data_IF_855036002519
#
_entry.id   IF_855036002519
#
_cell.length_a   1.000
_cell.length_b   1.000
_cell.length_c   1.000
_cell.angle_alpha   90.00
_cell.angle_beta   90.00
_cell.angle_gamma   90.00
#
_symmetry.space_group_name_H-M   'P 1'
#
loop_
_entity.id
_entity.type
_entity.pdbx_description
1 polymer ?
#
# COMPACT_ATOMS: atom_id res chain seq x y z
N UNK A 1 -22.86 11.78 -1.35
CA UNK A 1 -23.07 11.05 -0.01
C UNK A 1 -22.20 10.85 0.55
N UNK A 2 -21.52 11.10 1.11
CA UNK A 2 -20.04 10.49 2.02
C UNK A 2 -20.65 9.69 2.94
N UNK A 3 -20.09 8.40 2.75
CA UNK A 3 -20.11 7.19 3.65
C UNK A 3 -20.06 7.58 5.51
N UNK A 4 -20.77 7.13 6.25
CA UNK A 4 -20.07 7.73 7.64
C UNK A 4 -18.58 6.89 7.94
N UNK A 5 -18.02 8.48 7.80
CA UNK A 5 -16.25 7.96 7.47
C UNK A 5 -16.10 6.84 8.93
N UNK A 6 -15.03 6.02 8.35
CA UNK A 6 -14.46 5.31 9.94
C UNK A 6 -13.30 6.43 9.78
N UNK A 7 -12.74 6.66 10.95
CA UNK A 7 -11.64 7.61 11.00
C UNK A 7 -10.27 7.05 10.58
N UNK A 8 -9.52 8.31 9.94
CA UNK A 8 -8.09 7.71 9.44
C UNK A 8 -7.28 6.86 10.76
N UNK A 9 -6.40 5.76 10.70
CA UNK A 9 -5.62 5.19 10.99
C UNK A 9 -4.44 6.27 10.73
N UNK A 10 -3.61 6.98 12.17
CA UNK A 10 -2.48 7.79 11.91
C UNK A 10 -0.98 6.56 12.80
N UNK A 11 -0.49 6.53 11.10
CA UNK A 11 0.87 6.16 11.69
C UNK A 11 1.92 6.58 11.22
N UNK A 12 3.70 6.44 12.04
CA UNK A 12 4.59 7.09 12.28
C UNK A 12 5.62 6.38 11.04
N UNK A 13 6.12 6.17 9.94
CA UNK A 13 6.86 5.84 9.14
C UNK A 13 8.46 6.83 9.68
N UNK A 14 9.16 5.36 10.02
CA UNK A 14 10.72 5.44 10.23
C UNK A 14 10.88 4.91 9.47
N UNK A 15 11.25 6.02 8.23
CA UNK A 15 12.13 5.57 6.87
C UNK A 15 13.66 5.63 6.60
N UNK A 16 14.85 4.55 7.24
CA UNK A 16 15.81 4.54 6.72
C UNK A 16 15.85 4.95 5.22
N UNK A 17 16.84 6.01 4.82
CA UNK A 17 16.77 6.35 3.51
C UNK A 17 16.56 5.44 2.07
N UNK A 18 15.80 5.81 0.70
CA UNK A 18 15.56 5.83 -0.42
C UNK A 18 16.25 4.31 -0.51
N UNK A 19 15.19 3.54 -0.75
CA UNK A 19 15.47 2.18 -0.94
C UNK A 19 14.46 1.28 -0.89
N UNK A 20 14.29 -0.26 -1.20
CA UNK A 20 13.31 -1.44 -0.44
C UNK A 20 12.98 -1.13 0.80
N UNK A 21 13.71 -0.74 1.72
CA UNK A 21 13.22 -0.03 3.13
C UNK A 21 12.14 0.25 3.37
N UNK A 22 11.78 1.22 2.20
CA UNK A 22 10.76 2.41 2.19
C UNK A 22 9.34 1.83 2.00
N UNK A 23 9.25 0.69 1.22
CA UNK A 23 8.01 0.03 0.66
C UNK A 23 7.98 -0.66 2.35
N UNK A 24 8.76 -1.51 2.51
CA UNK A 24 9.01 -2.56 3.50
C UNK A 24 8.42 -1.79 5.11
N UNK A 25 9.09 -0.31 5.26
CA UNK A 25 8.16 0.07 6.17
C UNK A 25 7.17 0.57 6.45
N UNK A 26 6.24 0.78 5.16
CA UNK A 26 4.95 1.41 4.68
C UNK A 26 4.51 0.09 5.26
N UNK A 27 4.71 -1.35 4.81
CA UNK A 27 4.26 -2.62 5.13
C UNK A 27 3.78 -2.93 6.04
N UNK A 28 4.87 -2.60 7.23
CA UNK A 28 5.32 -2.85 8.58
C UNK A 28 4.07 -1.87 9.09
N UNK A 29 3.74 -0.58 9.08
CA UNK A 29 3.38 0.10 9.71
C UNK A 29 1.69 0.27 9.52
N UNK A 30 1.34 -0.41 8.29
CA UNK A 30 0.16 -0.95 7.96
C UNK A 30 -0.37 -1.60 8.77
N UNK A 31 0.61 -3.17 8.72
CA UNK A 31 0.05 -4.26 9.23
C UNK A 31 -0.03 -4.12 10.85
N UNK A 32 0.79 -3.26 11.60
CA UNK A 32 0.85 -2.46 12.99
C UNK A 32 -0.18 -1.14 13.67
N UNK A 33 -1.06 -1.30 11.88
CA UNK A 33 -2.17 -0.37 12.05
C UNK A 33 -3.23 -0.76 12.95
N UNK A 34 -3.58 -2.36 12.88
CA UNK A 34 -4.48 -2.89 13.93
C UNK A 34 -4.21 -4.28 13.75
N UNK A 35 -4.56 -5.09 14.70
CA UNK A 35 -4.79 -6.46 14.98
C UNK A 35 -5.84 -6.97 13.59
N UNK A 36 -6.75 -6.33 13.45
CA UNK A 36 -7.39 -7.17 12.50
C UNK A 36 -7.35 -6.67 10.86
N UNK A 37 -6.42 -6.11 10.53
CA UNK A 37 -5.98 -5.83 9.25
C UNK A 37 -5.94 -7.21 8.33
N UNK A 38 -7.00 -7.09 7.38
CA UNK A 38 -6.73 -8.49 6.62
C UNK A 38 -6.22 -8.46 5.35
N UNK A 39 -6.09 -6.94 4.53
CA UNK A 39 -5.99 -6.76 3.43
C UNK A 39 -5.12 -5.32 3.40
N UNK A 40 -3.94 -4.58 2.84
CA UNK A 40 -3.19 -4.00 2.01
C UNK A 40 -3.20 -3.19 1.23
N UNK A 41 -4.09 -1.91 0.91
CA UNK A 41 -4.33 -1.25 -0.95
C UNK A 41 -3.94 -0.43 -1.22
N UNK A 42 -3.34 -0.33 -2.11
CA UNK A 42 -2.98 0.68 -2.52
C UNK A 42 -3.46 1.33 -3.34
N UNK A 43 -3.92 2.29 -3.89
CA UNK A 43 -4.69 3.11 -5.39
C UNK A 43 -3.89 4.29 -5.56
N UNK A 44 -3.76 4.68 -6.71
CA UNK A 44 -3.58 6.25 -7.12
C UNK A 44 -4.79 7.12 -6.53
N UNK A 45 -4.69 8.41 -6.38
CA UNK A 45 -5.55 9.07 -5.58
C UNK A 45 -6.10 8.76 -4.28
N UNK A 46 -5.68 8.56 -3.99
CA UNK A 46 -6.69 7.80 -2.11
C UNK A 46 -5.20 7.78 -1.44
N UNK A 47 -5.37 8.00 0.13
CA UNK A 47 -3.92 7.57 0.89
C UNK A 47 -4.48 6.01 0.92
N UNK A 48 -3.04 5.31 1.84
CA UNK A 48 -2.68 4.07 1.90
C UNK A 48 -3.89 3.27 2.17
N UNK A 49 -5.20 2.32 1.99
CA UNK A 49 -5.94 1.85 2.96
C UNK A 49 -5.94 0.62 3.50
N UNK A 50 -6.00 0.08 4.67
CA UNK A 50 -6.02 -1.31 5.25
C UNK A 50 -7.88 -1.86 4.71
N UNK A 51 -7.50 -2.85 4.74
CA UNK A 51 -9.08 -3.81 5.19
C UNK A 51 -9.24 -4.46 6.94
N UNK A 52 -10.22 -4.50 7.59
CA UNK A 52 -10.31 -4.52 9.08
C UNK A 52 -11.78 -4.76 8.51
N UNK A 53 -11.89 -5.68 8.93
CA UNK A 53 -13.51 -6.54 9.18
C UNK A 53 -14.27 -6.05 8.06
N UNK A 54 -13.93 -6.37 6.61
CA UNK A 54 -14.54 -6.45 5.54
C UNK A 54 -14.83 -4.54 5.38
N UNK A 55 -13.77 -3.65 5.84
CA UNK A 55 -14.16 -2.24 6.00
C UNK A 55 -13.20 -1.51 5.66
N UNK A 56 -12.72 -0.71 4.19
CA UNK A 56 -11.75 -0.06 3.86
C UNK A 56 -11.75 1.25 4.20
N UNK A 57 -9.95 1.04 5.31
CA UNK A 57 -9.74 2.46 6.59
C UNK A 57 -8.71 3.06 6.28
N UNK A 58 -8.93 4.32 5.76
CA UNK A 58 -7.54 5.20 5.26
C UNK A 58 -6.36 5.27 6.37
N UNK A 59 -5.27 4.43 5.73
CA UNK A 59 -4.05 4.72 6.77
C UNK A 59 -3.02 6.39 6.62
N UNK A 60 -3.22 6.98 7.50
CA UNK A 60 -2.43 8.66 7.17
C UNK A 60 -0.99 8.37 7.66
N UNK A 61 -0.54 8.26 6.69
CA UNK A 61 1.13 8.37 6.86
C UNK A 61 2.19 9.78 6.63
N UNK A 62 2.45 9.98 7.75
CA UNK A 62 3.14 11.98 7.93
C UNK A 62 4.01 12.02 6.99
N UNK A 63 3.43 13.15 5.75
CA UNK A 63 4.23 13.60 4.95
C UNK A 63 3.29 12.77 3.47
N UNK A 64 2.48 11.70 3.57
CA UNK A 64 2.50 11.03 2.47
C UNK A 64 0.55 10.87 1.98
N UNK A 65 0.06 12.08 2.34
CA UNK A 65 -1.07 12.40 2.23
C UNK A 65 -2.33 11.25 1.19
N UNK A 66 -1.51 11.34 -0.11
CA UNK A 66 -2.00 10.85 -1.50
C UNK A 66 -0.98 10.22 -2.09
N UNK A 67 -1.51 8.77 -2.71
CA UNK A 67 -0.59 7.71 -3.07
C UNK A 67 -0.64 8.10 -4.54
N UNK A 68 0.17 8.81 -5.52
CA UNK A 68 0.46 8.71 -6.90
C UNK A 68 0.82 7.42 -7.90
N UNK A 69 0.48 7.80 -9.10
CA UNK A 69 0.14 6.51 -9.93
C UNK A 69 1.87 5.78 -9.83
N UNK A 70 3.06 6.83 -9.68
CA UNK A 70 4.18 6.55 -9.62
C UNK A 70 4.88 5.56 -7.98
N UNK A 71 3.63 6.44 -6.94
CA UNK A 71 4.20 5.94 -5.50
C UNK A 71 3.75 4.59 -5.57
N UNK A 72 2.50 4.12 -6.10
CA UNK A 72 2.08 2.80 -6.29
C UNK A 72 2.79 2.13 -7.40
N UNK A 73 3.39 2.54 -8.36
CA UNK A 73 4.26 1.77 -9.14
C UNK A 73 5.53 0.95 -8.76
N UNK A 74 5.85 2.45 -7.47
CA UNK A 74 7.08 1.61 -7.63
C UNK A 74 6.93 0.75 -6.14
N UNK A 75 5.74 0.59 -5.41
CA UNK A 75 5.36 0.02 -4.15
C UNK A 75 5.36 -1.57 -5.11
N UNK A 76 4.61 -1.33 -6.21
CA UNK A 76 4.43 -2.94 -6.82
C UNK A 76 5.83 -3.29 -7.62
N UNK A 77 6.42 -2.45 -8.01
CA UNK A 77 7.63 -2.97 -8.55
C UNK A 77 8.55 -3.27 -6.98
N UNK A 78 9.05 -2.91 -6.12
CA UNK A 78 9.34 -3.65 -4.94
C UNK A 78 9.01 -4.81 -5.18
N UNK A 79 7.44 -4.73 -4.52
CA UNK A 79 6.89 -6.10 -4.32
C UNK A 79 6.96 -7.47 -5.28
N UNK A 80 7.12 -7.09 -6.84
CA UNK A 80 7.27 -7.98 -7.80
C UNK A 80 9.33 -8.02 -8.00
N UNK A 81 10.15 -7.26 -7.60
CA UNK A 81 11.42 -7.30 -7.59
C UNK A 81 11.50 -7.76 -9.45
N UNK A 82 12.62 -8.83 -8.81
CA UNK A 82 13.31 -9.33 -10.07
C UNK A 82 12.12 -11.10 -11.14
N UNK A 83 10.90 -10.86 -10.61
CA UNK A 83 10.22 -12.64 -11.41
C UNK A 83 9.70 -11.75 -12.74
N UNK A 84 10.67 -12.19 -13.26
CA UNK A 84 10.31 -11.89 -14.67
C UNK A 84 8.82 -12.29 -15.57
N UNK A 85 8.34 -13.85 -15.13
CA UNK A 85 7.16 -14.40 -15.30
C UNK A 85 5.93 -13.04 -15.03
N UNK A 86 6.04 -12.26 -13.17
CA UNK A 86 5.27 -11.47 -13.11
C UNK A 86 5.30 -10.18 -13.64
N UNK A 87 6.65 -10.35 -14.36
CA UNK A 87 6.86 -8.60 -14.91
C UNK A 87 6.25 -8.65 -16.48
N UNK A 88 6.25 -9.66 -16.47
CA UNK A 88 5.70 -10.06 -18.42
C UNK A 88 4.29 -10.10 -18.23
N UNK A 89 4.09 -11.41 -17.41
CA UNK A 89 2.34 -11.22 -17.07
C UNK A 89 1.47 -9.75 -16.58
N UNK A 90 2.11 -8.86 -16.34
CA UNK A 90 1.82 -7.59 -16.03
C UNK A 90 1.74 -7.12 -16.90
N UNK A 91 2.74 -6.88 -17.71
CA UNK A 91 2.85 -5.88 -19.37
C UNK A 91 1.85 -6.23 -20.18
N UNK A 92 1.64 -7.76 -20.33
CA UNK A 92 0.52 -8.60 -21.29
C UNK A 92 -0.75 -8.51 -20.94
N UNK A 93 -1.13 -9.09 -19.61
CA UNK A 93 -2.47 -8.76 -19.01
C UNK A 93 -2.67 -7.72 -18.31
N UNK A 94 -1.89 -6.87 -18.02
CA UNK A 94 -2.72 -5.75 -16.88
C UNK A 94 -2.73 -5.94 -15.44
N UNK A 95 -2.36 -7.16 -15.03
CA UNK A 95 -2.75 -7.77 -14.02
C UNK A 95 -1.28 -8.71 -13.49
N UNK A 96 -0.77 -8.99 -12.06
CA UNK A 96 -0.09 -10.48 -12.18
C UNK A 96 -0.49 -10.54 -10.02
N UNK A 97 0.12 -11.83 -10.12
CA UNK A 97 0.11 -12.56 -8.70
C UNK A 97 1.60 -13.03 -8.90
N UNK A 98 1.84 -12.78 -7.49
CA UNK A 98 3.62 -12.95 -6.86
C UNK A 98 3.11 -13.88 -5.61
N UNK A 99 4.20 -14.71 -5.28
CA UNK A 99 4.45 -15.82 -3.76
C UNK A 99 5.29 -15.52 -3.23
#
# INVERSE_FOLDING_TARGET
MAAPGIAPISVALDVPGSGNGATEALLAAMLHASEGVSDLIFSPGRPPQVEIHGQLVPVEVVRLPVLTADHTRHIASDLIGNNKHAINTLREQGACDIS
#
